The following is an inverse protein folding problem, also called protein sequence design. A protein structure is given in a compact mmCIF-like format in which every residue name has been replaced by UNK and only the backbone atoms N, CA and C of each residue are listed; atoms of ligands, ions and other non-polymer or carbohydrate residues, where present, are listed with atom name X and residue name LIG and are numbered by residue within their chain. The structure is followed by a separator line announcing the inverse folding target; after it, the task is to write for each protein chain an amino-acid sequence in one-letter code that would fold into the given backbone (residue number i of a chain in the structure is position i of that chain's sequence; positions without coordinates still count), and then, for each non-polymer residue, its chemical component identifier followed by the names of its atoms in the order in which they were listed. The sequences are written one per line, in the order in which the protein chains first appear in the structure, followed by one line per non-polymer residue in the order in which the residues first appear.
data_IF_460092629359
#
_entry.id   IF_460092629359
#
_cell.length_a   1.000
_cell.length_b   1.000
_cell.length_c   1.000
_cell.angle_alpha   90.00
_cell.angle_beta   90.00
_cell.angle_gamma   90.00
#
_symmetry.space_group_name_H-M   'P 1'
#
loop_
_entity.id
_entity.type
_entity.pdbx_description
1 polymer ?
#
# COMPACT_ATOMS: atom_id res chain seq x y z
N UNK A 1 15.98 -15.34 -0.11
CA UNK A 1 14.26 -14.45 0.12
C UNK A 1 13.49 -15.15 -0.80
N UNK A 2 13.49 -14.73 -1.79
CA UNK A 2 12.82 -15.26 -2.96
C UNK A 2 12.53 -16.65 -3.38
N UNK A 3 13.62 -17.29 -3.33
CA UNK A 3 13.71 -18.81 -3.74
C UNK A 3 13.02 -19.41 -2.80
N UNK A 4 12.96 -18.98 -1.21
CA UNK A 4 13.02 -19.85 0.02
C UNK A 4 11.11 -19.45 0.37
N UNK A 5 10.15 -18.51 -0.37
CA UNK A 5 9.24 -18.37 -0.39
C UNK A 5 8.55 -19.38 -1.43
N UNK A 6 9.23 -19.05 -2.58
CA UNK A 6 9.10 -20.14 -4.10
C UNK A 6 8.95 -21.27 -3.06
N UNK A 7 9.70 -22.15 -2.58
CA UNK A 7 9.78 -23.44 -2.17
C UNK A 7 9.12 -23.73 -1.29
N UNK A 8 9.00 -22.56 -0.22
CA UNK A 8 7.48 -22.73 0.77
C UNK A 8 6.18 -23.02 0.28
N UNK A 9 5.98 -22.33 -1.00
CA UNK A 9 4.75 -22.26 -1.76
C UNK A 9 4.73 -23.63 -2.62
N UNK A 10 5.70 -23.90 -3.08
CA UNK A 10 5.66 -25.72 -3.59
C UNK A 10 5.20 -26.61 -3.17
N UNK A 11 5.90 -26.47 -1.73
CA UNK A 11 6.02 -27.39 -0.40
C UNK A 11 4.44 -27.56 -0.10
N UNK A 12 3.42 -26.55 -0.44
CA UNK A 12 2.26 -26.64 -0.08
C UNK A 12 1.22 -27.04 -0.78
N UNK A 13 1.72 -27.26 -2.11
CA UNK A 13 0.88 -28.06 -2.96
C UNK A 13 0.10 -26.99 -3.92
N UNK A 14 0.47 -26.09 -3.64
CA UNK A 14 -0.23 -25.21 -4.91
C UNK A 14 0.12 -24.78 -6.26
N UNK A 15 -0.67 -25.11 -6.69
CA UNK A 15 -0.80 -25.43 -8.36
C UNK A 15 -0.61 -23.69 -8.77
N UNK A 16 0.43 -23.66 -10.13
CA UNK A 16 0.19 -21.64 -10.64
C UNK A 16 -0.76 -21.95 -12.15
N UNK A 17 -1.07 -21.45 -11.99
CA UNK A 17 -1.73 -21.02 -13.26
C UNK A 17 -1.42 -19.30 -13.51
N UNK A 18 -2.20 -19.73 -15.46
CA UNK A 18 -2.20 -18.70 -16.06
C UNK A 18 -3.57 -18.01 -15.81
N UNK A 19 -3.78 -16.74 -15.66
CA UNK A 19 -5.03 -16.19 -15.65
C UNK A 19 -4.78 -14.75 -16.28
N UNK A 20 -5.52 -14.60 -16.97
CA UNK A 20 -5.95 -13.08 -18.12
C UNK A 20 -5.88 -11.75 -16.81
N UNK A 21 -4.66 -11.12 -16.63
CA UNK A 21 -4.92 -9.83 -15.89
C UNK A 21 -6.19 -8.63 -15.80
N UNK A 22 -7.05 -9.38 -17.09
CA UNK A 22 -8.19 -8.43 -16.67
C UNK A 22 -9.44 -9.43 -16.04
N UNK A 23 -8.76 -10.09 -15.83
CA UNK A 23 -10.24 -10.96 -14.93
C UNK A 23 -9.76 -11.00 -13.20
N UNK A 24 -8.86 -10.35 -13.21
CA UNK A 24 -7.90 -10.29 -11.52
C UNK A 24 -8.46 -8.54 -11.29
N UNK A 25 -9.50 -8.66 -10.13
CA UNK A 25 -9.93 -7.38 -9.61
C UNK A 25 -8.58 -6.77 -8.44
N UNK A 26 -8.53 -5.62 -8.29
CA UNK A 26 -7.27 -4.71 -7.48
C UNK A 26 -8.34 -5.90 -5.98
N UNK A 27 -7.63 -5.85 -4.60
CA UNK A 27 -7.85 -5.80 -3.49
C UNK A 27 -8.89 -4.85 -2.91
N UNK A 28 -9.55 -5.11 -2.13
CA UNK A 28 -10.75 -4.26 -1.62
C UNK A 28 -9.85 -2.79 -0.77
N UNK A 29 -8.89 -3.36 -0.58
CA UNK A 29 -8.12 -2.55 0.35
C UNK A 29 -6.84 -1.94 -0.81
N UNK A 30 -6.76 -0.97 -0.97
CA UNK A 30 -5.70 -0.28 -1.39
C UNK A 30 -4.85 0.22 -0.31
N UNK A 31 -3.52 -0.45 -0.11
CA UNK A 31 -2.87 -0.78 0.68
C UNK A 31 -1.33 0.52 0.48
N UNK A 32 -1.51 0.77 -1.05
CA UNK A 32 -0.46 2.22 -1.09
C UNK A 32 -1.46 3.14 -1.54
N UNK A 33 -0.29 4.32 -1.47
CA UNK A 33 -0.13 5.29 -2.30
C UNK A 33 0.41 5.43 -3.54
N UNK A 34 -0.85 4.69 -4.44
CA UNK A 34 -0.01 4.43 -5.48
C UNK A 34 0.86 4.99 -6.32
N UNK A 35 2.13 4.42 -6.60
CA UNK A 35 3.16 5.32 -7.16
C UNK A 35 3.10 3.68 -8.92
N UNK A 36 2.85 3.53 -9.49
CA UNK A 36 2.46 2.79 -10.81
C UNK A 36 3.38 3.44 -12.14
N UNK A 37 3.80 4.41 -11.37
CA UNK A 37 4.77 5.47 -12.57
C UNK A 37 6.48 5.67 -11.70
N UNK A 38 7.11 5.98 -12.62
CA UNK A 38 8.54 6.31 -11.63
C UNK A 38 9.73 4.70 -12.08
N UNK A 39 10.57 5.46 -11.73
CA UNK A 39 12.04 4.06 -12.81
C UNK A 39 11.68 2.55 -11.78
N UNK A 40 11.39 2.38 -11.00
CA UNK A 40 11.27 1.18 -10.06
C UNK A 40 9.94 0.90 -11.19
N UNK A 41 9.40 0.80 -11.17
CA UNK A 41 8.14 0.88 -11.76
C UNK A 41 8.85 0.17 -13.37
N UNK A 42 9.34 1.07 -14.15
CA UNK A 42 9.74 1.06 -15.16
C UNK A 42 11.24 -0.01 -15.42
N UNK A 43 11.86 -0.46 -14.41
CA UNK A 43 12.70 -1.76 -14.43
C UNK A 43 11.89 -3.09 -13.66
N UNK A 44 10.94 -2.81 -13.20
CA UNK A 44 9.81 -3.74 -13.21
C UNK A 44 9.46 -4.33 -14.57
N UNK A 45 8.79 -3.65 -15.01
CA UNK A 45 8.48 -3.96 -16.27
C UNK A 45 9.11 -4.38 -17.55
N UNK A 46 10.57 -3.78 -17.67
CA UNK A 46 11.64 -4.58 -18.48
C UNK A 46 11.71 -5.56 -18.09
N UNK A 47 12.20 -5.89 -16.63
CA UNK A 47 12.46 -7.24 -15.80
C UNK A 47 11.55 -8.22 -16.50
N UNK A 48 9.94 -8.10 -16.07
CA UNK A 48 9.15 -8.98 -16.47
C UNK A 48 9.16 -9.34 -18.03
N UNK A 49 9.23 -8.26 -19.13
CA UNK A 49 9.31 -8.05 -20.50
C UNK A 49 10.84 -9.05 -21.09
N UNK A 50 11.91 -8.98 -20.25
CA UNK A 50 13.09 -9.88 -20.61
C UNK A 50 13.02 -11.52 -20.00
N UNK A 51 12.37 -11.39 -18.82
CA UNK A 51 12.64 -12.56 -18.16
C UNK A 51 11.55 -13.38 -17.62
N UNK A 52 10.22 -12.72 -18.24
CA UNK A 52 8.94 -13.26 -18.07
C UNK A 52 8.94 -13.31 -16.31
N UNK A 53 7.68 -13.32 -15.91
CA UNK A 53 7.10 -13.45 -14.56
C UNK A 53 7.94 -14.29 -13.76
N UNK A 54 9.18 -14.18 -12.85
CA UNK A 54 9.51 -15.10 -12.06
C UNK A 54 8.79 -15.29 -10.93
N UNK A 55 7.66 -14.36 -9.68
CA UNK A 55 7.01 -14.62 -8.77
C UNK A 55 6.09 -14.62 -9.14
N UNK A 56 5.02 -15.94 -8.71
CA UNK A 56 3.66 -16.24 -9.08
C UNK A 56 2.93 -14.96 -8.40
N UNK A 57 1.49 -13.93 -8.34
CA UNK A 57 0.76 -13.46 -7.71
C UNK A 57 -0.39 -14.32 -6.76
N UNK A 58 -0.78 -13.90 -5.79
CA UNK A 58 -1.56 -14.79 -5.28
C UNK A 58 -2.91 -14.04 -4.92
N UNK A 59 -3.71 -14.88 -5.25
CA UNK A 59 -5.37 -14.24 -6.04
C UNK A 59 -6.41 -15.68 -5.33
N UNK A 60 -7.74 -14.95 -4.81
CA UNK A 60 -8.67 -15.79 -4.41
C UNK A 60 -9.87 -15.98 -5.73
N UNK A 61 -10.88 -16.52 -5.55
CA UNK A 61 -11.94 -16.40 -6.52
C UNK A 61 -12.35 -15.20 -5.63
N UNK A 62 -13.36 -14.71 -6.68
CA UNK A 62 -14.19 -13.53 -6.56
C UNK A 62 -15.37 -13.60 -5.80
N UNK A 63 -15.53 -13.55 -4.59
CA UNK A 63 -17.07 -14.22 -3.98
C UNK A 63 -18.22 -13.76 -4.83
N UNK A 64 -17.89 -12.54 -5.52
CA UNK A 64 -19.36 -12.23 -5.85
C UNK A 64 -19.81 -12.59 -7.51
N UNK A 65 -18.42 -12.57 -8.23
CA UNK A 65 -18.32 -12.68 -9.45
C UNK A 65 -17.40 -14.26 -10.13
N UNK A 66 -18.34 -14.99 -10.55
CA UNK A 66 -17.58 -16.06 -11.31
C UNK A 66 -17.08 -15.81 -12.34
N UNK A 67 -15.82 -16.89 -12.37
CA UNK A 67 -14.58 -16.59 -13.22
C UNK A 67 -13.64 -15.29 -13.03
N UNK A 68 -13.96 -14.67 -12.23
CA UNK A 68 -13.27 -13.61 -11.57
C UNK A 68 -12.51 -13.69 -10.40
N UNK A 69 -10.92 -12.82 -10.59
CA UNK A 69 -10.28 -13.42 -8.94
C UNK A 69 -9.86 -12.22 -8.16
N UNK A 70 -9.69 -12.29 -7.22
CA UNK A 70 -9.88 -10.75 -6.20
C UNK A 70 -8.13 -10.94 -5.93
N UNK A 71 -7.46 -10.19 -6.16
CA UNK A 71 -5.37 -10.14 -5.95
C UNK A 71 -5.84 -9.78 -4.67
N UNK A 72 -4.75 -10.13 -4.06
CA UNK A 72 -4.25 -10.85 -2.09
C UNK A 72 -2.90 -9.68 -2.24
N UNK A 73 -1.74 -10.31 -3.14
CA UNK A 73 -0.60 -9.50 -3.13
C UNK A 73 -0.28 -9.24 -5.13
N UNK A 74 0.54 -8.18 -5.13
CA UNK A 74 1.70 -8.71 -6.53
C UNK A 74 0.80 -7.33 -7.64
N UNK A 75 0.00 -6.34 -6.62
CA UNK A 75 -0.46 -5.35 -7.24
C UNK A 75 0.37 -4.24 -8.67
N UNK A 76 1.66 -4.21 -8.47
CA UNK A 76 2.56 -4.24 -9.64
C UNK A 76 2.97 -4.89 -10.88
N UNK A 77 3.31 -6.11 -10.03
CA UNK A 77 3.49 -7.06 -11.17
C UNK A 77 2.32 -7.76 -12.04
N UNK A 78 0.96 -7.44 -11.41
CA UNK A 78 -0.85 -7.51 -12.52
C UNK A 78 -0.40 -6.32 -13.19
N UNK A 79 0.05 -5.11 -12.55
CA UNK A 79 -0.37 -3.69 -13.49
C UNK A 79 0.78 -3.83 -15.19
N UNK A 80 2.16 -4.21 -14.44
CA UNK A 80 2.74 -4.51 -15.23
C UNK A 80 2.97 -5.51 -16.59
N UNK A 81 2.27 -6.67 -15.92
CA UNK A 81 1.42 -7.97 -17.12
C UNK A 81 0.76 -7.15 -18.33
N UNK A 82 -0.17 -6.82 -17.44
CA UNK A 82 -1.09 -5.93 -18.13
C UNK A 82 -1.15 -5.28 -19.16
N UNK A 83 0.12 -3.91 -19.18
CA UNK A 83 0.72 -3.22 -19.83
C UNK A 83 1.27 -3.71 -20.92
N UNK A 84 2.08 -5.10 -20.85
CA UNK A 84 2.65 -5.84 -21.53
C UNK A 84 1.84 -6.87 -22.30
N UNK A 85 0.74 -6.78 -22.42
CA UNK A 85 -0.63 -7.82 -22.74
C UNK A 85 -0.47 -9.03 -22.63
N UNK A 86 0.46 -9.35 -21.20
CA UNK A 86 0.74 -11.12 -20.72
C UNK A 86 -0.21 -11.59 -19.55
N UNK A 87 -0.09 -13.31 -19.39
CA UNK A 87 -1.09 -13.81 -19.22
C UNK A 87 -0.18 -13.65 -17.31
N UNK A 88 -1.13 -13.73 -16.45
CA UNK A 88 -0.27 -13.22 -14.60
C UNK A 88 -0.28 -15.00 -14.33
N UNK A 89 0.74 -15.54 -14.33
CA UNK A 89 1.36 -16.21 -13.58
C UNK A 89 0.72 -16.08 -11.78
N UNK A 90 -0.32 -16.96 -10.98
CA UNK A 90 -0.84 -16.98 -10.08
C UNK A 90 -1.22 -18.39 -9.09
N UNK A 91 -1.28 -17.93 -7.97
CA UNK A 91 -1.77 -18.66 -7.04
C UNK A 91 -3.03 -18.81 -6.69
N UNK A 92 -4.02 -19.73 -6.85
CA UNK A 92 -5.39 -19.57 -6.54
C UNK A 92 -5.63 -19.91 -4.77
N UNK A 93 -5.64 -19.13 -4.21
CA UNK A 93 -6.16 -19.49 -2.75
C UNK A 93 -7.60 -19.09 -1.93
N UNK A 94 -8.21 -20.37 -1.95
CA UNK A 94 -9.73 -19.61 -0.95
C UNK A 94 -9.26 -18.79 0.32
N UNK A 95 -9.32 -17.66 0.07
CA UNK A 95 -9.48 -17.17 1.23
C UNK A 95 -10.62 -16.35 1.34
N UNK A 96 -10.93 -16.17 2.86
CA UNK A 96 -12.09 -15.39 3.68
C UNK A 96 -11.19 -13.63 3.66
N UNK A 97 -12.35 -12.94 4.04
CA UNK A 97 -11.89 -11.15 3.90
C UNK A 97 -11.09 -11.30 4.53
N UNK A 98 -10.82 -11.88 6.05
CA UNK A 98 -9.60 -11.61 7.15
C UNK A 98 -8.42 -12.07 6.52
N UNK A 99 -8.39 -13.39 6.26
CA UNK A 99 -6.88 -13.72 6.02
C UNK A 99 -6.59 -13.56 4.11
N UNK A 100 -7.38 -12.86 3.53
CA UNK A 100 -7.16 -11.65 2.56
C UNK A 100 -6.01 -10.22 2.99
N UNK A 101 -6.73 -9.83 3.99
CA UNK A 101 -6.50 -8.89 4.50
C UNK A 101 -4.77 -9.33 5.27
N UNK A 102 -4.99 -10.21 6.12
CA UNK A 102 -3.88 -10.45 6.64
C UNK A 102 -2.76 -11.10 5.64
N UNK A 103 -2.61 -11.81 4.39
CA UNK A 103 -2.00 -12.11 3.35
C UNK A 103 -1.50 -10.81 2.67
N UNK A 104 -2.51 -9.77 2.64
CA UNK A 104 -1.74 -8.32 1.65
C UNK A 104 -1.09 -7.90 3.11
N UNK A 105 -1.49 -7.90 4.15
CA UNK A 105 -0.89 -6.98 5.16
C UNK A 105 1.01 -7.41 5.29
N UNK A 106 0.86 -9.04 5.41
CA UNK A 106 2.02 -9.41 5.69
C UNK A 106 3.24 -9.33 4.47
N UNK A 107 2.72 -9.43 3.10
CA UNK A 107 3.39 -9.08 1.98
C UNK A 107 3.55 -7.79 1.71
N UNK A 108 3.35 -6.56 2.36
CA UNK A 108 3.23 -5.44 2.43
C UNK A 108 4.66 -5.10 3.80
N UNK A 109 4.10 -5.49 5.13
CA UNK A 109 4.93 -5.52 6.07
C UNK A 109 6.59 -6.11 6.06
N UNK A 110 6.58 -6.88 5.65
CA UNK A 110 7.73 -8.05 4.78
C UNK A 110 8.69 -7.15 4.03
N UNK A 111 8.10 -6.18 3.14
CA UNK A 111 8.53 -5.02 2.86
C UNK A 111 9.51 -4.27 3.02
N UNK A 112 10.65 -4.36 3.13
CA UNK A 112 11.47 -2.85 4.52
C UNK A 112 11.29 -1.61 4.38
N UNK A 113 10.77 -1.50 3.41
CA UNK A 113 10.11 0.15 2.61
C UNK A 113 8.95 0.76 3.17
N UNK A 114 8.17 0.00 3.95
CA UNK A 114 7.06 0.30 4.24
C UNK A 114 6.90 1.33 5.44
N UNK A 115 6.69 2.96 5.03
CA UNK A 115 7.18 4.18 5.83
C UNK A 115 5.89 3.83 6.62
N UNK A 116 6.11 5.23 7.45
CA UNK A 116 5.23 5.20 8.90
C UNK A 116 4.14 5.43 8.67
N UNK A 117 3.55 6.75 7.70
CA UNK A 117 2.29 7.02 7.27
C UNK A 117 1.37 5.82 5.99
N UNK A 118 2.51 5.57 5.46
CA UNK A 118 1.66 4.17 4.50
C UNK A 118 0.93 3.29 5.67
N UNK A 119 1.64 2.81 6.54
CA UNK A 119 1.10 1.46 7.54
C UNK A 119 -0.36 2.15 8.55
N UNK A 120 0.13 3.73 8.88
CA UNK A 120 -1.04 3.94 9.71
C UNK A 120 -2.48 4.50 8.80
N UNK A 121 -2.25 4.92 7.46
CA UNK A 121 -3.40 4.63 6.48
C UNK A 121 -4.18 3.35 6.24
N UNK A 122 -3.00 2.62 5.89
CA UNK A 122 -3.45 1.21 5.67
C UNK A 122 -4.43 0.79 7.06
N UNK A 123 -3.77 1.28 8.62
CA UNK A 123 -5.15 0.52 9.51
C UNK A 123 -6.29 1.18 9.44
N UNK A 124 -5.69 2.75 9.46
CA UNK A 124 -7.87 2.79 9.74
C UNK A 124 -8.05 2.58 8.22
N UNK A 125 -7.40 2.41 6.65
CA UNK A 125 -8.79 1.92 5.83
C UNK A 125 -9.48 0.51 6.14
N UNK A 126 -8.41 -0.13 6.37
CA UNK A 126 -9.16 -1.37 7.36
C UNK A 126 -10.26 -1.16 8.55
N UNK A 127 -9.89 -0.64 8.96
CA UNK A 127 -11.02 0.31 10.19
C UNK A 127 -12.22 0.38 9.75
N UNK A 128 -11.72 1.60 8.56
CA UNK A 128 -13.01 2.21 7.97
C UNK A 128 -14.16 0.85 7.27
N UNK A 129 -13.69 0.06 6.89
CA UNK A 129 -14.30 -1.61 6.00
C UNK A 129 -14.93 -1.94 7.13
N UNK A 130 -14.57 -1.85 8.30
CA UNK A 130 -15.52 -2.58 9.35
C UNK A 130 -14.13 -4.05 9.46
N UNK A 131 -13.22 -3.83 9.21
CA UNK A 131 -11.84 -5.52 9.80
C UNK A 131 -11.96 -5.13 11.14
N UNK A 132 -12.21 -6.21 11.65
CA UNK A 132 -11.94 -6.60 13.53
C UNK A 132 -10.16 -5.85 13.27
N UNK A 133 -10.22 -5.45 14.81
CA UNK A 133 -9.12 -4.78 15.26
C UNK A 133 -7.99 -5.85 15.56
N UNK A 134 -8.72 -6.62 16.10
CA UNK A 134 -7.87 -8.23 16.21
C UNK A 134 -6.96 -8.38 15.10
N UNK A 135 -7.80 -8.62 13.62
CA UNK A 135 -7.21 -9.09 12.38
C UNK A 135 -5.82 -7.71 12.13
N UNK A 136 -6.73 -6.17 12.24
CA UNK A 136 -5.78 -5.19 12.58
C UNK A 136 -4.14 -5.52 12.96
N UNK A 137 -4.69 -6.19 13.85
CA UNK A 137 -3.34 -6.28 15.07
C UNK A 137 -2.59 -7.62 14.48
N UNK A 138 -2.88 -8.56 13.79
CA UNK A 138 -2.18 -9.81 13.62
C UNK A 138 -1.30 -9.30 12.32
N UNK A 139 -2.34 -8.65 11.62
CA UNK A 139 -1.91 -8.19 10.34
C UNK A 139 -0.26 -7.28 9.96
N UNK A 140 -0.62 -6.58 11.24
CA UNK A 140 0.62 -5.64 11.55
C UNK A 140 1.75 -6.26 12.51
N UNK A 141 1.55 -7.50 13.37
CA UNK A 141 2.66 -8.53 13.90
C UNK A 141 2.65 -6.90 15.72
N UNK A 142 1.57 -6.82 15.45
CA UNK A 142 1.08 -5.84 17.06
C UNK A 142 0.77 -6.72 17.74
N UNK A 143 1.14 -6.64 19.50
CA UNK A 143 -0.16 -6.67 20.35
C UNK A 143 -0.62 -5.73 21.55
N UNK A 144 -0.05 -4.84 20.47
CA UNK A 144 -0.52 -3.47 21.68
C UNK A 144 -1.73 -2.79 21.15
N UNK A 145 -2.86 -2.95 21.67
CA UNK A 145 -4.07 -1.57 21.37
C UNK A 145 -3.92 -0.34 21.27
N UNK A 146 -3.27 -0.05 22.03
CA UNK A 146 -2.75 1.49 22.61
C UNK A 146 -1.97 2.00 21.04
N UNK A 147 -0.97 0.94 20.80
CA UNK A 147 -0.03 1.85 19.48
C UNK A 147 -1.15 1.62 17.88
N UNK A 148 -2.04 0.88 17.66
CA UNK A 148 -2.88 1.05 16.41
C UNK A 148 -3.66 2.05 17.33
N UNK A 149 -4.18 2.29 18.04
CA UNK A 149 -5.38 3.25 18.25
C UNK A 149 -4.64 4.43 18.14
N UNK A 150 -3.82 4.68 18.43
CA UNK A 150 -2.73 6.13 18.62
C UNK A 150 -2.24 6.36 17.18
N UNK A 151 -1.96 5.28 16.35
CA UNK A 151 -2.09 5.40 14.24
C UNK A 151 -3.00 5.89 13.79
N UNK A 152 -4.15 5.16 14.06
CA UNK A 152 -5.34 5.50 13.69
C UNK A 152 -6.20 7.08 13.67
N UNK A 153 -5.30 7.39 15.14
CA UNK A 153 -5.99 8.78 15.74
C UNK A 153 -5.01 9.77 15.33
N UNK A 154 -4.12 9.52 14.92
CA UNK A 154 -3.08 10.53 14.77
C UNK A 154 -3.27 10.64 12.63
N UNK A 155 -3.74 9.77 11.92
CA UNK A 155 -4.12 9.80 10.53
C UNK A 155 -4.98 10.47 10.15
N UNK A 156 -6.24 10.04 11.47
CA UNK A 156 -7.71 10.82 11.13
C UNK A 156 -7.91 11.95 11.08
N UNK A 157 -6.57 12.61 11.66
CA UNK A 157 -6.36 14.40 12.16
C UNK A 157 -5.87 15.28 11.02
N UNK A 158 -5.22 14.14 10.15
CA UNK A 158 -4.87 14.41 8.69
C UNK A 158 -5.38 14.19 7.38
N UNK A 159 -5.17 15.99 6.94
CA UNK A 159 -6.56 15.60 5.35
C UNK A 159 -5.64 14.47 4.36
N UNK A 160 -6.40 13.84 4.00
CA UNK A 160 -6.33 12.61 2.93
C UNK A 160 -5.86 13.35 1.66
N UNK A 161 -6.22 14.47 1.08
CA UNK A 161 -5.56 15.45 -0.02
C UNK A 161 -3.59 15.40 0.23
N UNK A 162 -3.95 15.96 1.82
CA UNK A 162 -2.61 16.35 1.64
C UNK A 162 -1.30 15.52 2.03
N UNK A 163 -1.70 14.28 2.69
CA UNK A 163 -0.76 13.10 2.53
C UNK A 163 -0.75 12.15 1.31
N UNK A 164 -1.98 13.03 0.59
CA UNK A 164 -1.41 12.09 -1.02
C UNK A 164 -0.57 13.05 -1.71
N UNK A 165 -0.88 14.12 -1.28
CA UNK A 165 0.07 15.59 -2.26
C UNK A 165 1.94 15.08 -1.77
N UNK A 166 2.05 14.83 -0.27
CA UNK A 166 2.84 14.57 0.22
C UNK A 166 3.74 13.08 -0.43
N UNK A 167 3.24 12.22 -0.28
CA UNK A 167 3.62 11.11 -0.44
C UNK A 167 4.29 9.86 0.59
N UNK A 168 5.09 9.00 0.39
CA UNK A 168 5.09 8.22 1.45
C UNK A 168 6.15 8.85 2.85
N UNK A 169 6.88 10.29 2.42
CA UNK A 169 7.56 10.00 3.25
C UNK A 169 8.79 9.61 4.30
N UNK A 170 9.38 8.91 3.33
CA UNK A 170 10.37 8.06 3.62
C UNK A 170 11.17 8.56 4.95
N UNK A 171 11.86 7.82 6.19
CA UNK A 171 12.35 8.40 7.36
C UNK A 171 12.09 9.43 7.97
N UNK A 172 10.64 9.57 7.31
CA UNK A 172 10.02 10.97 8.50
C UNK A 172 8.88 9.51 9.63
N UNK A 173 9.11 9.70 10.83
CA UNK A 173 8.23 8.84 11.93
C UNK A 173 7.47 9.30 12.56
N UNK A 174 6.67 8.64 13.38
CA UNK A 174 5.47 9.69 13.96
C UNK A 174 5.37 10.52 14.99
N UNK A 175 6.74 11.00 15.27
CA UNK A 175 6.77 12.23 16.21
C UNK A 175 6.45 13.20 15.03
N UNK A 176 6.81 13.36 13.48
CA UNK A 176 6.75 14.17 12.81
C UNK A 176 5.41 14.98 12.42
N UNK A 177 5.07 13.48 12.04
CA UNK A 177 3.27 13.61 11.43
C UNK A 177 2.41 13.72 12.43
N UNK A 178 2.60 13.78 13.80
CA UNK A 178 2.07 14.11 15.28
C UNK A 178 2.05 15.48 15.37
N UNK A 179 3.19 16.40 15.20
CA UNK A 179 3.61 17.47 15.06
C UNK A 179 2.75 18.04 13.92
N UNK A 180 3.04 17.35 12.56
CA UNK A 180 2.29 18.14 11.36
C UNK A 180 0.52 18.20 11.87
N UNK A 181 0.05 17.18 12.37
CA UNK A 181 -1.24 17.18 13.03
C UNK A 181 -1.66 18.13 13.44
N UNK A 182 -0.86 18.49 14.86
CA UNK A 182 -0.99 19.76 15.94
C UNK A 182 -1.06 20.87 15.03
N UNK A 183 -0.25 21.36 13.94
CA UNK A 183 -0.36 22.31 13.52
C UNK A 183 -1.96 22.69 12.62
N UNK A 184 -2.30 21.47 12.07
CA UNK A 184 -3.99 21.68 11.24
C UNK A 184 -4.72 21.82 12.50
N UNK A 185 -4.53 21.44 13.42
CA UNK A 185 -5.80 21.29 14.48
C UNK A 185 -6.91 22.52 14.27
N UNK A 186 -6.04 23.77 14.13
CA UNK A 186 -6.47 25.17 14.32
C UNK A 186 -7.55 25.52 12.95
N UNK A 187 -8.02 24.62 11.92
CA UNK A 187 -8.49 24.72 10.62
C UNK A 187 -7.88 24.72 9.52
N UNK A 188 -6.74 25.73 9.65
CA UNK A 188 -5.92 25.95 8.36
C UNK A 188 -5.50 25.37 7.61
N UNK A 189 -6.27 25.73 6.58
CA UNK A 189 -5.79 25.58 4.77
C UNK A 189 -5.09 25.77 4.36
N UNK A 190 -3.92 26.61 4.84
CA UNK A 190 -3.21 27.46 4.11
C UNK A 190 -1.98 26.20 2.88
N UNK A 191 -2.45 25.18 3.52
CA UNK A 191 -1.36 24.40 2.50
C UNK A 191 -1.80 24.13 0.85
N UNK A 192 -2.99 23.86 1.14
CA UNK A 192 -3.69 23.68 -0.24
C UNK A 192 -3.23 24.31 -1.69
N UNK A 193 -2.70 25.72 -1.57
CA UNK A 193 -1.86 26.18 -2.88
C UNK A 193 -0.85 25.66 -2.60
N UNK A 194 0.22 25.11 -2.10
CA UNK A 194 1.50 24.92 -2.04
C UNK A 194 1.10 23.84 -2.44
N UNK A 195 0.22 22.66 -2.44
CA UNK A 195 0.47 21.35 -2.79
C UNK A 195 -0.23 21.29 -4.50
N UNK A 196 -0.66 22.49 -4.84
CA UNK A 196 -1.13 22.74 -5.96
C UNK A 196 -0.03 23.15 -7.22
N UNK A 197 1.66 23.73 -6.74
CA UNK A 197 2.60 24.02 -7.41
C UNK A 197 3.16 22.87 -8.38
N UNK A 198 3.92 23.55 -9.06
CA UNK A 198 4.49 22.62 -10.10
C UNK A 198 5.50 22.37 -9.37
N UNK A 199 6.36 23.34 -8.90
CA UNK A 199 7.71 23.21 -7.85
C UNK A 199 7.51 22.59 -6.77
N UNK A 200 6.51 22.02 -5.90
CA UNK A 200 6.81 21.41 -5.52
C UNK A 200 6.18 19.77 -5.53
N UNK A 201 5.37 19.79 -6.56
CA UNK A 201 5.07 17.91 -7.01
C UNK A 201 6.49 17.69 -7.91
N UNK A 202 7.39 18.27 -8.33
CA UNK A 202 8.88 17.77 -8.36
C UNK A 202 9.88 17.43 -7.47
N UNK A 203 9.59 18.06 -6.16
CA UNK A 203 9.91 17.26 -4.96
C UNK A 203 10.01 16.13 -4.63
N UNK A 204 11.00 15.56 -3.90
CA UNK A 204 11.27 14.10 -3.25
C UNK A 204 9.77 14.12 -2.26
N UNK A 205 9.15 13.19 -1.74
CA UNK A 205 7.92 12.74 -0.90
C UNK A 205 8.71 13.23 0.38
N UNK A 206 9.82 13.09 0.91
CA UNK A 206 10.93 13.87 1.99
C UNK A 206 10.56 15.19 1.95
N UNK A 207 11.23 15.58 0.71
CA UNK A 207 11.26 17.23 0.66
C UNK A 207 9.96 17.29 0.67
N UNK A 208 8.50 17.60 0.29
CA UNK A 208 7.37 17.78 0.22
C UNK A 208 6.89 17.80 1.73
N UNK A 209 7.13 17.03 2.21
CA UNK A 209 6.69 16.88 3.92
C UNK A 209 7.32 18.41 4.79
N UNK A 210 9.10 18.29 4.34
CA UNK A 210 9.60 19.72 4.83
C UNK A 210 8.89 20.92 4.78
N UNK A 211 8.52 20.82 2.92
CA UNK A 211 7.99 21.72 3.01
C UNK A 211 6.74 23.01 3.12
N UNK A 212 5.89 21.56 3.43
CA UNK A 212 4.53 21.30 4.15
C UNK A 212 5.14 22.06 5.89
N UNK A 213 5.74 21.33 6.47
CA UNK A 213 6.04 22.03 7.78
C UNK A 213 6.71 23.72 7.44
N UNK A 214 7.38 23.78 6.80
CA UNK A 214 7.89 25.54 6.85
C UNK A 214 6.54 25.85 6.67
N UNK A 215 5.75 25.81 5.39
CA UNK A 215 4.82 26.75 5.46
C UNK A 215 3.62 27.03 6.52
N UNK A 216 3.45 25.93 7.02
CA UNK A 216 2.51 25.38 8.46
C UNK A 216 3.46 26.32 9.67
N UNK A 217 4.91 26.43 9.50
CA UNK A 217 5.54 27.03 10.60
C UNK A 217 5.67 28.51 10.39
N UNK A 218 5.90 29.05 9.14
CA UNK A 218 5.80 30.80 8.69
C UNK A 218 4.55 31.49 8.99
N UNK A 219 3.07 31.11 9.11
CA UNK A 219 2.28 32.06 9.04
C UNK A 219 1.65 31.43 11.02
N UNK A 220 1.46 32.86 11.39
CA UNK A 220 1.26 32.39 13.02
C UNK A 220 -0.34 32.20 12.99
#
# INVERSE_FOLDING_TARGET
HEADELRKTLTNGLTIVEIDPLDIDASFIKDRLDDFEGEDFANLLDSIRENGQAVPVLVRPHPDQEGRYQLAYGHRRVEAIKQLGLKAKAFIRNLTDDELVIAQGNENLERKDLTFIEKAFFALRLEERGVKRSVIMATFGTRSKGVLSEMIALVRKLPDELVMAIGSAPGIGRPRWDAMAAMLDDGKEDWKPLIQKTDFQKLSSADRFERVIKELRSKP
#
